data_IF_881861909297
#
_entry.id   IF_881861909297
#
_cell.length_a   1.000
_cell.length_b   1.000
_cell.length_c   1.000
_cell.angle_alpha   90.00
_cell.angle_beta   90.00
_cell.angle_gamma   90.00
#
_symmetry.space_group_name_H-M   'P 1'
#
loop_
_entity.id
_entity.type
_entity.pdbx_description
1 polymer ?
#
# COMPACT_ATOMS: atom_id res chain seq x y z
N UNK A 1 -32.74 -13.49 0.16
CA UNK A 1 -31.71 -13.80 0.51
C UNK A 1 -30.42 -13.60 -0.04
N UNK A 2 -29.88 -12.74 0.35
CA UNK A 2 -28.06 -12.42 0.40
C UNK A 2 -27.84 -11.46 1.06
N UNK A 3 -27.34 -11.27 2.49
CA UNK A 3 -26.87 -10.36 3.20
C UNK A 3 -25.21 -10.26 2.64
N UNK A 4 -24.86 -9.29 1.46
CA UNK A 4 -23.33 -8.66 0.92
C UNK A 4 -23.13 -8.12 2.79
N UNK A 5 -21.70 -8.61 3.05
CA UNK A 5 -21.03 -7.98 3.94
C UNK A 5 -20.57 -6.50 3.26
N UNK A 6 -21.07 -5.47 3.35
CA UNK A 6 -20.61 -4.45 2.72
C UNK A 6 -19.49 -4.26 3.95
N UNK A 7 -18.24 -3.76 3.50
CA UNK A 7 -17.26 -3.11 4.93
C UNK A 7 -17.72 -1.43 4.34
N UNK A 8 -18.69 -1.12 5.71
CA UNK A 8 -19.42 -0.05 5.60
C UNK A 8 -18.44 0.56 5.93
N UNK A 9 -18.27 1.85 5.20
CA UNK A 9 -17.25 3.29 5.50
C UNK A 9 -18.07 3.76 6.77
N UNK A 10 -16.90 3.80 7.84
CA UNK A 10 -17.26 4.04 8.99
C UNK A 10 -17.00 5.85 9.05
N UNK A 11 -18.02 6.48 9.17
CA UNK A 11 -18.42 8.14 8.90
C UNK A 11 -18.31 8.47 10.78
N UNK A 12 -17.47 9.36 11.43
CA UNK A 12 -17.35 10.92 12.18
C UNK A 12 -19.27 10.54 12.82
N UNK A 13 -18.82 9.65 14.16
CA UNK A 13 -20.36 9.59 15.09
C UNK A 13 -20.89 8.21 14.93
N UNK A 14 -20.15 7.42 14.34
CA UNK A 14 -20.62 5.79 14.15
C UNK A 14 -20.45 5.10 15.21
N UNK A 15 -19.74 5.21 16.33
CA UNK A 15 -18.96 4.85 17.96
C UNK A 15 -17.69 4.32 17.60
N UNK A 16 -17.38 4.03 16.90
CA UNK A 16 -15.75 3.82 16.09
C UNK A 16 -14.73 5.45 15.93
N UNK A 17 -15.03 6.40 16.92
CA UNK A 17 -14.53 7.39 16.56
C UNK A 17 -13.13 7.29 17.17
N UNK A 18 -12.15 8.56 17.48
CA UNK A 18 -11.49 9.27 18.17
C UNK A 18 -12.00 9.69 18.98
N UNK A 19 -11.40 9.73 20.74
CA UNK A 19 -11.77 10.36 21.84
C UNK A 19 -11.21 11.38 22.34
N UNK A 20 -10.05 11.70 22.00
CA UNK A 20 -9.36 12.40 22.36
C UNK A 20 -9.69 14.14 21.98
N UNK A 21 -10.03 14.86 22.41
CA UNK A 21 -10.44 16.22 22.10
C UNK A 21 -9.39 16.53 21.01
N UNK A 22 -8.56 16.35 20.92
CA UNK A 22 -7.14 16.64 19.67
C UNK A 22 -7.35 16.13 18.14
N UNK A 23 -8.13 14.93 18.71
CA UNK A 23 -8.23 13.81 17.33
C UNK A 23 -9.92 14.23 17.03
N UNK A 24 -10.43 13.93 17.56
CA UNK A 24 -11.93 13.77 17.42
C UNK A 24 -12.95 14.85 16.60
N UNK A 25 -13.46 13.90 15.68
CA UNK A 25 -13.98 15.40 14.70
C UNK A 25 -13.26 15.73 13.58
N UNK A 26 -11.87 15.30 13.21
CA UNK A 26 -11.15 15.70 12.55
C UNK A 26 -11.20 14.67 11.37
N UNK A 27 -11.79 14.72 10.05
CA UNK A 27 -11.82 13.75 8.97
C UNK A 27 -10.70 13.34 8.17
N UNK A 28 -9.75 13.52 8.64
CA UNK A 28 -8.37 13.00 8.16
C UNK A 28 -7.55 11.86 9.31
N UNK A 29 -7.96 12.28 10.36
CA UNK A 29 -6.92 11.45 11.18
C UNK A 29 -8.46 10.26 12.02
N UNK A 30 -10.08 10.60 11.80
CA UNK A 30 -10.57 9.70 11.74
C UNK A 30 -10.66 8.41 10.93
N UNK A 31 -10.45 9.18 9.69
CA UNK A 31 -10.42 8.27 8.44
C UNK A 31 -9.27 7.40 8.25
N UNK A 32 -7.86 7.77 9.32
CA UNK A 32 -6.97 6.96 9.74
C UNK A 32 -7.25 5.99 10.64
N UNK A 33 -7.99 6.38 11.42
CA UNK A 33 -8.20 5.41 12.47
C UNK A 33 -9.24 4.87 11.82
N UNK A 34 -9.89 4.73 10.91
CA UNK A 34 -10.84 3.58 10.23
C UNK A 34 -10.57 2.66 8.97
N UNK A 35 -8.80 3.02 8.88
CA UNK A 35 -8.74 2.67 7.37
C UNK A 35 -8.86 2.53 6.74
N UNK A 36 -9.65 3.65 5.90
CA UNK A 36 -9.91 4.48 4.84
C UNK A 36 -8.75 5.16 4.38
N UNK A 37 -7.21 6.03 5.21
CA UNK A 37 -6.46 6.36 4.30
C UNK A 37 -5.02 6.16 5.46
N UNK A 38 -4.01 6.38 5.09
CA UNK A 38 -2.86 6.13 6.25
C UNK A 38 -2.21 7.54 5.99
N UNK A 39 -1.72 8.18 6.76
CA UNK A 39 -0.68 9.30 6.96
C UNK A 39 0.61 8.88 7.21
N UNK A 40 1.48 9.46 6.38
CA UNK A 40 2.85 8.94 5.45
C UNK A 40 3.31 10.19 5.10
N UNK A 41 4.67 10.37 4.92
CA UNK A 41 5.70 10.73 4.27
C UNK A 41 5.18 11.23 2.82
N UNK A 42 5.43 12.92 2.53
CA UNK A 42 4.61 13.80 1.64
C UNK A 42 3.00 14.03 1.69
N UNK A 43 2.44 13.63 2.93
CA UNK A 43 1.50 14.61 3.32
C UNK A 43 1.36 15.26 3.89
N UNK A 44 0.42 16.54 3.82
CA UNK A 44 0.48 17.79 4.46
C UNK A 44 -0.98 18.10 4.94
N UNK A 45 -0.92 19.08 5.79
CA UNK A 45 -2.14 20.16 6.01
C UNK A 45 -2.15 20.03 7.58
N UNK A 46 -3.59 20.30 8.17
CA UNK A 46 -4.09 20.67 9.58
C UNK A 46 -3.59 18.88 10.56
N UNK A 47 -4.19 18.01 9.61
CA UNK A 47 -4.10 16.46 10.48
C UNK A 47 -2.91 16.11 11.20
N UNK A 48 -1.64 16.95 10.14
CA UNK A 48 -0.24 16.22 10.23
C UNK A 48 0.27 17.00 11.11
N UNK A 49 -0.28 18.16 11.17
CA UNK A 49 0.54 19.28 12.65
C UNK A 49 -0.24 19.30 13.60
N UNK A 50 -1.84 18.38 13.60
CA UNK A 50 -2.10 18.09 15.21
C UNK A 50 -1.39 16.84 15.56
N UNK A 51 -0.55 15.89 14.56
CA UNK A 51 -0.15 14.78 14.39
C UNK A 51 0.98 14.84 15.06
N UNK A 52 1.69 15.72 14.66
CA UNK A 52 3.39 16.24 15.00
C UNK A 52 3.15 16.60 16.85
N UNK A 53 2.31 17.88 16.64
CA UNK A 53 2.00 18.14 17.95
C UNK A 53 2.04 17.46 18.64
N UNK A 54 1.19 16.20 18.73
CA UNK A 54 0.79 15.17 19.93
C UNK A 54 1.83 14.14 20.36
N UNK A 55 2.83 13.87 19.02
CA UNK A 55 4.05 13.18 19.15
C UNK A 55 5.10 13.98 20.10
N UNK A 56 5.39 15.33 19.91
CA UNK A 56 6.03 16.53 20.60
C UNK A 56 5.59 16.79 22.16
N UNK A 57 4.41 16.67 22.70
CA UNK A 57 3.76 16.44 24.11
C UNK A 57 3.97 15.76 24.73
N UNK A 58 3.77 14.25 23.78
CA UNK A 58 4.78 12.60 24.61
C UNK A 58 5.87 12.69 24.52
N UNK A 59 6.61 13.79 23.78
CA UNK A 59 8.35 13.15 24.30
C UNK A 59 8.89 13.51 23.16
N UNK A 60 8.47 12.76 22.13
CA UNK A 60 9.13 12.37 20.38
C UNK A 60 9.72 14.02 19.57
N UNK A 61 11.13 14.26 19.55
CA UNK A 61 11.26 14.90 18.83
C UNK A 61 11.09 14.87 17.79
N UNK A 62 11.40 16.33 16.99
CA UNK A 62 10.99 16.79 15.32
C UNK A 62 11.87 17.79 15.35
N UNK A 63 13.89 17.62 15.34
CA UNK A 63 14.14 18.91 15.83
C UNK A 63 14.55 19.65 14.39
N UNK A 64 14.29 19.55 13.51
CA UNK A 64 14.41 20.28 11.96
C UNK A 64 13.73 21.55 12.00
N UNK A 65 12.11 20.75 11.85
CA UNK A 65 11.13 22.12 11.26
C UNK A 65 9.96 22.10 12.16
N UNK A 66 9.90 20.59 13.26
CA UNK A 66 9.21 20.58 14.37
C UNK A 66 7.71 20.75 13.90
N UNK A 67 6.49 21.40 14.49
CA UNK A 67 5.13 21.16 14.18
C UNK A 67 4.87 22.41 13.21
N UNK A 68 5.06 21.58 11.65
CA UNK A 68 5.14 22.40 10.21
C UNK A 68 3.86 22.33 9.59
N UNK A 69 3.45 20.47 9.84
CA UNK A 69 1.69 20.28 9.18
C UNK A 69 2.74 19.32 7.81
N UNK A 70 4.34 19.24 7.91
CA UNK A 70 4.38 18.70 6.55
C UNK A 70 4.67 17.29 7.56
N UNK A 71 4.30 15.91 6.59
CA UNK A 71 5.14 15.02 7.03
C UNK A 71 6.21 14.57 6.30
N UNK A 72 7.05 14.86 7.18
CA UNK A 72 8.69 14.39 6.38
C UNK A 72 9.49 13.52 7.42
N UNK A 73 10.57 13.21 7.08
CA UNK A 73 11.81 12.15 7.42
C UNK A 73 11.83 12.44 9.11
N UNK A 74 11.75 13.58 9.59
CA UNK A 74 11.41 13.68 10.96
C UNK A 74 10.19 13.08 12.04
N UNK A 75 9.00 13.32 11.19
CA UNK A 75 7.72 12.67 11.39
C UNK A 75 7.78 11.29 11.66
N UNK A 76 8.22 10.64 10.24
CA UNK A 76 7.86 9.42 10.15
C UNK A 76 9.22 8.77 11.34
N UNK A 77 10.21 9.55 11.50
CA UNK A 77 11.12 8.88 12.65
C UNK A 77 10.31 9.21 13.78
N UNK A 78 9.61 10.18 13.83
CA UNK A 78 8.81 10.06 15.73
C UNK A 78 7.98 9.31 15.71
N UNK A 79 7.26 8.59 14.29
CA UNK A 79 6.26 7.63 14.74
C UNK A 79 6.49 6.48 14.74
N UNK A 80 7.83 6.19 13.99
CA UNK A 80 8.66 5.03 14.32
C UNK A 80 8.90 4.18 15.77
N UNK A 81 9.59 6.00 16.29
CA UNK A 81 9.89 5.82 17.73
C UNK A 81 8.39 5.79 18.94
N UNK A 82 7.13 6.47 18.14
CA UNK A 82 6.07 6.07 18.98
C UNK A 82 5.78 4.34 19.02
N UNK A 83 5.85 3.90 17.50
CA UNK A 83 5.26 2.59 17.32
C UNK A 83 6.26 1.63 18.17
N UNK A 84 7.40 1.60 18.47
CA UNK A 84 8.22 1.07 19.16
C UNK A 84 7.62 1.25 20.71
N UNK A 85 7.55 2.18 21.45
CA UNK A 85 7.32 2.10 22.55
C UNK A 85 6.16 1.93 23.03
N UNK A 86 5.17 2.10 21.76
CA UNK A 86 3.59 1.62 22.00
C UNK A 86 2.95 0.16 22.02
N UNK A 87 4.20 -0.10 21.45
CA UNK A 87 4.14 -2.29 20.55
C UNK A 87 3.41 -2.09 19.31
N UNK A 88 3.24 -1.15 18.76
CA UNK A 88 2.68 -1.49 17.40
C UNK A 88 3.37 -1.65 15.97
N UNK A 89 2.78 -1.47 15.35
CA UNK A 89 4.04 -1.94 14.42
C UNK A 89 4.89 -0.71 13.71
N UNK A 90 5.93 -0.77 13.69
CA UNK A 90 7.01 -0.05 13.67
C UNK A 90 7.67 0.09 12.15
N UNK A 91 6.52 0.68 10.95
CA UNK A 91 6.37 0.62 9.99
C UNK A 91 6.62 2.27 9.19
N UNK A 92 6.58 3.27 10.79
CA UNK A 92 6.39 4.68 9.92
C UNK A 92 5.08 5.44 9.84
N UNK A 93 3.90 4.86 9.70
CA UNK A 93 2.63 5.00 9.01
C UNK A 93 1.52 4.97 10.10
N UNK A 94 0.86 5.69 9.97
CA UNK A 94 -0.15 6.21 10.53
C UNK A 94 -1.36 6.07 10.01
N UNK A 95 -1.74 4.50 11.02
CA UNK A 95 -3.41 3.70 10.25
C UNK A 95 -3.84 3.41 11.36
N UNK A 96 -4.63 2.81 11.68
CA UNK A 96 -5.62 2.35 12.95
C UNK A 96 -5.09 2.17 13.93
N UNK A 97 -3.76 0.93 14.03
CA UNK A 97 -3.41 0.85 15.34
C UNK A 97 -2.35 1.83 16.33
N UNK A 98 -1.70 2.57 15.08
CA UNK A 98 -1.03 3.65 15.45
C UNK A 98 -2.00 4.96 15.86
N UNK A 99 -3.01 5.11 15.28
CA UNK A 99 -3.94 6.52 15.95
C UNK A 99 -4.29 6.12 17.18
N UNK A 100 -4.93 4.92 16.86
CA UNK A 100 -5.54 4.32 18.45
C UNK A 100 -4.43 4.43 19.70
N UNK A 101 -3.29 3.82 19.26
CA UNK A 101 -2.58 4.00 20.36
C UNK A 101 -2.64 5.97 21.22
N UNK A 102 -1.85 6.51 19.70
CA UNK A 102 -1.84 7.85 19.95
C UNK A 102 -3.34 8.60 20.46
N UNK A 103 -4.27 8.15 20.63
CA UNK A 103 -5.60 8.34 21.11
C UNK A 103 -5.61 7.92 22.63
N UNK A 104 -5.34 6.95 23.11
CA UNK A 104 -5.44 6.92 24.26
C UNK A 104 -4.08 7.28 25.16
N UNK A 105 -2.76 7.41 24.08
CA UNK A 105 -1.41 8.27 25.73
C UNK A 105 -1.65 9.78 25.38
N UNK A 106 -2.31 10.11 24.68
CA UNK A 106 -2.62 11.61 25.05
C UNK A 106 -3.82 11.64 26.22
N UNK A 107 -4.77 11.22 26.16
CA UNK A 107 -5.64 11.28 27.25
C UNK A 107 -4.59 10.42 28.79
N UNK A 108 -3.58 10.09 29.08
CA UNK A 108 -2.69 9.68 29.73
C UNK A 108 -3.11 8.37 30.47
N UNK A 109 -3.85 7.31 29.46
CA UNK A 109 -3.89 6.12 29.70
C UNK A 109 -2.36 5.42 28.71
N UNK A 110 -2.05 4.10 29.89
CA UNK A 110 -1.54 3.00 29.48
C UNK A 110 -1.27 2.38 28.71
N UNK A 111 -0.90 2.56 27.34
CA UNK A 111 -0.91 1.87 26.41
C UNK A 111 0.10 1.01 26.74
N UNK A 112 -0.44 -0.39 27.31
CA UNK A 112 1.00 -1.33 27.51
C UNK A 112 1.50 -1.34 25.86
N UNK A 113 2.72 -1.82 26.28
CA UNK A 113 3.44 -2.42 24.75
C UNK A 113 2.37 -3.52 24.33
N UNK A 114 2.12 -3.69 22.96
CA UNK A 114 1.29 -5.45 22.54
C UNK A 114 1.48 -5.96 23.47
N UNK A 115 0.46 -6.81 24.18
CA UNK A 115 0.76 -8.60 25.00
C UNK A 115 2.37 -9.11 24.63
N UNK A 116 3.29 -9.73 25.12
CA UNK A 116 3.93 -10.19 24.74
C UNK A 116 3.64 -11.66 23.49
N UNK A 117 4.91 -11.23 22.42
CA UNK A 117 4.30 -12.04 21.62
C UNK A 117 4.46 -13.84 22.37
N UNK A 118 3.09 -14.20 22.06
CA UNK A 118 3.10 -15.41 22.63
C UNK A 118 2.72 -16.37 21.58
N UNK A 119 2.99 -18.04 22.00
CA UNK A 119 2.80 -19.00 20.93
C UNK A 119 1.27 -19.00 20.88
N UNK A 120 0.89 -19.45 19.46
CA UNK A 120 -0.26 -19.55 19.32
C UNK A 120 -1.40 -18.79 18.91
N UNK A 121 -0.71 -17.07 19.52
CA UNK A 121 -1.56 -15.81 19.14
C UNK A 121 -1.89 -15.89 18.04
N UNK A 122 -2.89 -15.13 17.05
CA UNK A 122 -2.64 -15.06 16.10
C UNK A 122 -2.62 -13.89 15.39
N UNK A 123 -1.73 -13.77 14.26
CA UNK A 123 -1.29 -12.39 14.01
C UNK A 123 -2.18 -11.67 13.51
N UNK A 124 -2.42 -10.73 14.42
CA UNK A 124 -3.36 -8.84 13.96
C UNK A 124 -3.01 -8.47 12.48
N UNK A 125 -4.50 -8.73 12.04
CA UNK A 125 -4.80 -8.08 10.56
C UNK A 125 -3.67 -6.73 9.94
N UNK A 126 -4.00 -5.78 10.87
CA UNK A 126 -3.05 -4.69 10.75
C UNK A 126 -1.23 -5.08 10.46
N UNK A 127 -0.76 -6.37 11.17
CA UNK A 127 0.52 -6.69 10.61
C UNK A 127 0.61 -7.94 9.42
N UNK A 128 -0.51 -7.41 8.39
CA UNK A 128 -0.16 -7.67 7.29
C UNK A 128 -0.61 -6.70 6.08
N UNK A 129 0.84 -6.60 5.93
CA UNK A 129 0.76 -5.42 4.77
C UNK A 129 1.17 -5.88 2.98
N UNK A 130 1.60 -4.64 2.64
CA UNK A 130 1.60 -5.11 1.20
C UNK A 130 2.68 -3.95 0.73
N UNK A 131 4.08 -4.37 0.40
CA UNK A 131 5.01 -3.11 -0.18
C UNK A 131 5.54 -3.03 -1.78
N UNK A 132 5.46 -2.34 -2.33
CA UNK A 132 5.79 -2.02 -3.88
C UNK A 132 7.06 -1.77 -3.58
N UNK A 133 7.85 -1.95 -5.35
CA UNK A 133 9.52 -1.92 -5.20
C UNK A 133 9.97 -2.82 -5.28
N UNK A 134 9.87 -4.24 -5.22
CA UNK A 134 9.91 -5.70 -5.16
C UNK A 134 10.43 -5.77 -6.73
N UNK A 135 11.94 -6.01 -7.27
CA UNK A 135 12.50 -6.49 -7.84
C UNK A 135 11.52 -7.89 -9.11
N UNK A 136 11.05 -6.93 -10.05
CA UNK A 136 10.06 -7.87 -11.40
C UNK A 136 10.78 -9.59 -11.23
N UNK A 137 9.73 -10.50 -11.00
CA UNK A 137 10.60 -11.81 -12.12
C UNK A 137 9.42 -11.86 -12.87
N UNK A 138 8.73 -10.95 -13.55
CA UNK A 138 8.17 -11.83 -14.74
C UNK A 138 8.16 -9.87 -15.67
N UNK A 139 8.54 -9.91 -17.58
CA UNK A 139 8.37 -8.60 -17.90
C UNK A 139 7.22 -8.65 -18.84
N UNK A 140 7.21 -7.46 -19.35
CA UNK A 140 6.26 -6.75 -20.05
C UNK A 140 6.51 -7.51 -21.74
N UNK A 141 5.45 -7.95 -22.14
CA UNK A 141 4.94 -8.71 -23.53
C UNK A 141 4.92 -7.41 -24.54
N UNK A 142 5.07 -7.89 -25.19
CA UNK A 142 4.71 -6.70 -26.68
C UNK A 142 3.35 -5.84 -26.58
N UNK A 143 2.53 -6.28 -26.44
CA UNK A 143 1.21 -5.65 -26.27
C UNK A 143 0.66 -5.63 -24.46
N UNK A 144 1.95 -5.23 -24.15
CA UNK A 144 1.57 -5.24 -22.37
C UNK A 144 2.29 -3.62 -21.60
N UNK A 145 1.45 -3.20 -21.20
CA UNK A 145 1.78 -1.65 -20.90
C UNK A 145 2.23 -1.54 -19.59
N UNK A 146 1.63 -2.22 -18.56
CA UNK A 146 1.87 -2.55 -17.33
C UNK A 146 1.55 -4.03 -16.62
N UNK A 147 2.34 -4.31 -15.63
CA UNK A 147 1.97 -5.21 -14.76
C UNK A 147 2.03 -4.92 -13.32
N UNK A 148 1.59 -5.67 -12.62
CA UNK A 148 1.33 -5.21 -10.86
C UNK A 148 1.42 -7.06 -10.69
N UNK A 149 2.33 -7.99 -10.22
CA UNK A 149 2.86 -8.55 -9.78
C UNK A 149 3.01 -9.16 -8.28
N UNK A 150 2.56 -9.96 -7.26
CA UNK A 150 3.01 -10.60 -6.42
C UNK A 150 4.49 -11.03 -6.45
N UNK A 151 5.48 -10.61 -5.84
CA UNK A 151 6.53 -11.30 -5.56
C UNK A 151 7.48 -12.04 -4.86
N UNK A 152 7.18 -11.60 -3.44
CA UNK A 152 7.39 -12.84 -2.90
C UNK A 152 6.90 -11.87 -1.32
N UNK A 153 7.04 -13.15 -0.42
CA UNK A 153 6.64 -12.68 1.21
C UNK A 153 7.70 -12.35 2.22
N UNK A 154 7.57 -11.76 2.72
CA UNK A 154 8.49 -11.73 3.96
C UNK A 154 8.01 -11.89 5.23
N UNK A 155 8.48 -12.74 6.27
CA UNK A 155 7.50 -12.97 7.67
C UNK A 155 8.60 -12.44 8.58
N UNK A 156 8.12 -11.92 9.44
CA UNK A 156 8.48 -11.19 10.64
C UNK A 156 8.54 -11.95 11.56
N UNK A 157 9.37 -12.00 12.79
CA UNK A 157 9.02 -13.17 13.49
C UNK A 157 9.76 -12.88 14.44
N UNK A 158 9.72 -13.41 16.33
CA UNK A 158 10.15 -13.85 17.02
C UNK A 158 10.29 -14.59 17.61
N UNK A 159 11.70 -15.29 18.18
CA UNK A 159 11.81 -16.70 18.86
C UNK A 159 10.85 -16.43 20.39
N UNK A 160 10.52 -17.87 20.83
CA UNK A 160 9.55 -17.66 21.86
C UNK A 160 10.30 -19.07 22.70
N UNK A 161 10.76 -19.13 23.44
CA UNK A 161 11.05 -20.36 24.68
C UNK A 161 9.49 -21.22 25.18
N UNK A 162 9.43 -22.20 24.46
CA UNK A 162 8.32 -23.49 24.37
C UNK A 162 9.11 -24.70 24.83
N UNK A 163 9.12 -24.41 26.35
CA UNK A 163 9.28 -25.91 26.48
C UNK A 163 11.12 -26.38 26.48
N UNK A 164 11.13 -27.19 25.94
CA UNK A 164 13.02 -27.31 26.00
C UNK A 164 13.40 -26.76 24.53
N UNK A 165 12.28 -26.41 23.95
CA UNK A 165 12.17 -25.88 22.49
C UNK A 165 12.38 -24.07 22.54
N UNK A 166 13.20 -23.55 21.18
CA UNK A 166 12.18 -22.02 20.92
C UNK A 166 11.48 -22.52 19.23
N UNK A 167 10.68 -22.00 19.40
CA UNK A 167 9.65 -21.97 18.50
C UNK A 167 9.23 -20.48 17.85
N UNK A 168 9.12 -20.16 16.79
CA UNK A 168 8.58 -18.56 16.51
C UNK A 168 7.46 -18.71 15.87
N UNK A 169 7.24 -17.41 16.60
CA UNK A 169 6.14 -16.87 16.37
C UNK A 169 6.10 -15.39 15.51
N UNK A 170 5.25 -15.63 14.70
CA UNK A 170 4.66 -14.58 13.47
C UNK A 170 4.16 -13.51 14.13
N UNK A 171 4.95 -11.95 13.48
CA UNK A 171 4.53 -10.78 14.07
C UNK A 171 4.52 -9.79 12.91
N UNK A 172 4.85 -10.54 11.95
CA UNK A 172 4.12 -9.71 10.98
C UNK A 172 4.39 -10.20 9.28
N UNK A 173 3.19 -9.97 7.92
CA UNK A 173 3.67 -10.44 7.29
C UNK A 173 3.72 -9.08 6.16
N UNK A 174 5.17 -8.92 5.38
CA UNK A 174 5.05 -8.32 4.22
C UNK A 174 5.16 -9.04 2.65
N UNK A 175 3.80 -8.41 1.96
CA UNK A 175 3.38 -9.03 0.60
C UNK A 175 4.37 -8.10 -0.03
N UNK A 176 5.56 -8.25 -0.73
CA UNK A 176 5.94 -7.32 -1.82
C UNK A 176 5.68 -8.00 -2.93
N UNK A 177 5.44 -6.54 -3.67
CA UNK A 177 4.88 -6.92 -5.26
C UNK A 177 5.86 -5.98 -6.13
N UNK A 178 6.10 -6.17 -7.41
CA UNK A 178 6.37 -5.21 -8.23
C UNK A 178 5.03 -4.90 -8.73
N UNK A 179 5.53 -3.12 -9.57
CA UNK A 179 5.09 -2.18 -10.80
C UNK A 179 5.31 -2.18 -11.73
N UNK A 180 5.48 -2.39 -12.75
CA UNK A 180 5.52 -2.29 -13.80
C UNK A 180 5.15 -1.02 -14.64
N UNK A 181 5.17 -0.14 -15.30
CA UNK A 181 4.63 0.39 -16.43
C UNK A 181 5.39 1.09 -17.64
N UNK A 182 5.50 1.30 -18.70
CA UNK A 182 6.36 1.38 -20.14
C UNK A 182 4.88 2.03 -20.81
N UNK A 183 5.33 2.72 -21.69
CA UNK A 183 5.03 2.98 -23.02
C UNK A 183 5.08 1.63 -23.86
N UNK A 184 4.43 1.59 -24.94
CA UNK A 184 4.74 0.12 -26.11
C UNK A 184 5.65 0.72 -26.92
N UNK A 185 6.55 0.14 -26.93
CA UNK A 185 7.48 -0.09 -28.28
C UNK A 185 6.74 0.68 -29.60
N UNK A 186 7.39 2.11 -29.50
CA UNK A 186 6.97 3.19 -31.09
C UNK A 186 5.99 3.97 -30.38
N UNK A 187 5.43 3.80 -29.46
CA UNK A 187 5.04 4.62 -28.85
C UNK A 187 5.50 6.03 -28.10
N UNK A 188 5.10 7.55 -27.93
CA UNK A 188 5.03 8.63 -27.59
C UNK A 188 4.70 8.87 -26.11
N UNK A 189 4.86 9.60 -25.23
CA UNK A 189 4.49 10.15 -24.24
C UNK A 189 3.81 11.32 -24.82
N UNK A 190 2.49 11.68 -24.48
CA UNK A 190 1.75 12.97 -24.42
C UNK A 190 1.81 13.88 -23.29
N UNK A 191 2.78 14.46 -23.33
CA UNK A 191 3.43 16.08 -23.03
C UNK A 191 2.55 17.03 -22.93
N UNK A 192 1.41 17.18 -23.86
CA UNK A 192 0.40 17.87 -23.95
C UNK A 192 0.58 19.76 -24.31
N UNK A 193 -0.35 20.48 -24.31
CA UNK A 193 0.04 21.56 -25.15
C UNK A 193 0.96 22.50 -24.08
N UNK A 194 1.62 23.17 -24.75
CA UNK A 194 2.85 23.56 -24.23
C UNK A 194 4.25 22.48 -24.27
N UNK A 195 3.91 21.35 -24.67
CA UNK A 195 4.50 20.33 -24.91
C UNK A 195 4.80 20.06 -26.00
N UNK A 196 4.66 18.26 -26.79
CA UNK A 196 4.38 18.21 -27.49
C UNK A 196 3.46 18.18 -28.67
N UNK A 197 2.24 18.48 -28.51
CA UNK A 197 0.90 18.79 -29.16
C UNK A 197 1.20 20.19 -29.95
N UNK A 198 1.01 19.32 -31.30
CA UNK A 198 1.13 20.31 -32.36
C UNK A 198 -0.16 20.35 -33.33
N UNK A 199 -0.47 21.68 -34.38
CA UNK A 199 -1.88 21.55 -34.95
C UNK A 199 -1.27 19.81 -36.12
N UNK A 200 0.03 19.22 -36.44
CA UNK A 200 0.29 18.37 -37.04
C UNK A 200 -0.38 16.79 -36.30
N UNK A 201 0.22 16.88 -35.22
CA UNK A 201 -0.59 15.25 -34.48
C UNK A 201 -1.27 15.60 -33.26
N UNK A 202 -2.07 16.74 -32.75
CA UNK A 202 -2.82 16.66 -31.94
C UNK A 202 -3.76 15.72 -32.67
N UNK A 203 -4.67 15.63 -33.24
CA UNK A 203 -5.77 15.13 -33.50
C UNK A 203 -5.65 13.20 -33.38
N UNK A 204 -4.19 13.07 -33.66
CA UNK A 204 -3.75 11.51 -33.74
C UNK A 204 -3.72 11.36 -31.79
N UNK A 205 -3.09 12.41 -30.98
CA UNK A 205 -3.21 12.14 -29.87
C UNK A 205 -4.40 11.75 -29.12
N UNK A 206 -5.25 12.82 -29.61
CA UNK A 206 -6.66 13.16 -29.31
C UNK A 206 -6.97 11.47 -29.35
N UNK A 207 -7.07 10.94 -30.62
CA UNK A 207 -7.84 9.41 -30.67
C UNK A 207 -7.47 8.86 -30.00
N UNK A 208 -5.91 8.27 -29.90
CA UNK A 208 -4.96 7.01 -29.35
C UNK A 208 -5.67 7.41 -27.69
N UNK A 209 -5.76 8.71 -27.13
CA UNK A 209 -5.70 8.64 -25.89
C UNK A 209 -7.05 8.54 -25.44
N UNK A 210 -7.93 8.66 -26.32
CA UNK A 210 -9.61 8.65 -26.03
C UNK A 210 -10.12 7.11 -26.59
N UNK A 211 -9.01 5.96 -26.89
CA UNK A 211 -9.34 4.60 -27.32
C UNK A 211 -8.20 3.76 -27.38
N UNK A 212 -7.29 3.89 -25.96
CA UNK A 212 -6.13 3.02 -26.74
C UNK A 212 -6.53 1.89 -27.06
N UNK A 213 -5.01 1.35 -27.88
CA UNK A 213 -5.20 -0.24 -28.68
C UNK A 213 -3.62 -0.61 -28.81
N UNK A 214 -3.74 -1.85 -29.01
CA UNK A 214 -2.46 -2.42 -29.92
C UNK A 214 -2.63 -3.11 -30.30
N UNK A 215 -1.74 -3.39 -32.06
CA UNK A 215 -0.39 -2.91 -31.97
C UNK A 215 -1.00 -1.22 -32.17
N UNK A 216 -0.09 -0.76 -32.95
CA UNK A 216 -0.47 0.72 -33.35
C UNK A 216 -0.82 1.88 -33.19
N UNK A 217 -0.80 1.97 -31.54
CA UNK A 217 -1.04 3.30 -30.69
C UNK A 217 0.36 4.04 -31.11
N UNK A 218 0.26 5.43 -31.62
CA UNK A 218 1.64 6.03 -31.51
C UNK A 218 1.86 7.28 -30.33
N UNK A 219 0.48 6.90 -29.61
CA UNK A 219 0.61 8.61 -28.43
C UNK A 219 0.10 7.58 -27.17
N UNK A 220 0.73 7.98 -26.05
CA UNK A 220 0.24 7.57 -24.31
C UNK A 220 0.66 7.95 -23.47
N UNK A 221 -0.14 7.76 -22.26
CA UNK A 221 0.61 8.49 -21.15
C UNK A 221 0.88 7.39 -20.57
N UNK A 222 1.96 7.39 -19.49
CA UNK A 222 2.69 5.96 -19.00
C UNK A 222 1.80 6.24 -17.70
N UNK A 223 1.21 7.32 -17.22
CA UNK A 223 0.74 7.42 -16.22
C UNK A 223 -0.62 6.92 -16.22
N UNK A 224 -1.52 6.94 -16.82
CA UNK A 224 -2.65 6.56 -17.08
C UNK A 224 -2.45 4.69 -16.85
N UNK A 225 -1.04 4.46 -17.92
CA UNK A 225 -0.82 2.54 -17.25
C UNK A 225 -0.61 3.05 -15.25
N UNK A 226 0.26 3.43 -15.13
CA UNK A 226 0.43 3.47 -13.88
C UNK A 226 -1.01 3.49 -12.73
N UNK A 227 -1.43 4.72 -13.23
CA UNK A 227 -3.20 4.26 -12.41
C UNK A 227 -4.08 3.17 -12.57
N UNK A 228 -4.26 2.30 -13.50
CA UNK A 228 -4.54 1.15 -13.97
C UNK A 228 -3.86 0.12 -12.99
N UNK A 229 -2.27 0.07 -13.25
CA UNK A 229 -1.71 -0.89 -12.16
C UNK A 229 -2.28 -1.05 -11.03
N UNK A 230 -2.00 0.64 -9.98
CA UNK A 230 -2.41 0.66 -8.75
C UNK A 230 -3.98 0.19 -8.38
N UNK A 231 -4.86 -0.28 -9.45
CA UNK A 231 -6.50 -0.46 -9.17
C UNK A 231 -6.06 -2.18 -8.48
N UNK A 232 -4.73 -2.77 -9.39
CA UNK A 232 -5.04 -4.40 -9.16
C UNK A 232 -4.10 -4.71 -7.59
N UNK A 233 -3.24 -3.41 -7.29
CA UNK A 233 -2.31 -3.46 -6.20
C UNK A 233 -3.55 -3.27 -4.73
N UNK A 234 -4.34 -3.02 -5.19
CA UNK A 234 -5.23 -2.67 -3.99
C UNK A 234 -6.37 -4.57 -3.45
N UNK A 235 -5.88 -5.03 -3.99
CA UNK A 235 -6.59 -6.65 -3.48
C UNK A 235 -5.34 -7.18 -3.23
N UNK A 236 -4.21 -6.47 -3.20
CA UNK A 236 -3.10 -7.86 -2.60
C UNK A 236 -3.16 -8.05 -1.11
N UNK A 237 -3.54 -6.42 -0.47
CA UNK A 237 -3.35 -7.38 1.19
C UNK A 237 -4.51 -7.85 1.26
N UNK A 238 -5.40 -7.56 0.60
CA UNK A 238 -6.56 -8.89 1.70
C UNK A 238 -6.53 -9.69 1.18
N UNK A 239 -5.54 -10.38 -0.11
CA UNK A 239 -5.78 -11.53 -0.17
C UNK A 239 -4.53 -12.52 0.48
N UNK A 240 -3.84 -11.32 0.85
CA UNK A 240 -2.97 -11.93 2.01
C UNK A 240 -3.00 -12.06 3.58
N UNK A 241 -3.97 -11.20 3.92
CA UNK A 241 -4.93 -11.45 5.26
C UNK A 241 -5.51 -12.45 4.93
N UNK A 242 -6.29 -12.96 4.12
CA UNK A 242 -6.97 -14.08 3.79
C UNK A 242 -5.97 -15.64 3.87
N UNK A 243 -4.94 -15.61 4.06
CA UNK A 243 -4.00 -16.51 3.84
C UNK A 243 -2.94 -16.28 5.03
N UNK A 244 -3.07 -15.82 6.06
CA UNK A 244 -2.09 -15.21 7.35
C UNK A 244 -2.14 -16.07 8.24
N UNK A 245 -3.14 -16.48 8.50
CA UNK A 245 -3.50 -17.82 9.51
C UNK A 245 -2.77 -18.95 8.83
N UNK A 246 -3.00 -19.60 7.69
CA UNK A 246 -2.32 -20.43 7.36
C UNK A 246 -1.12 -20.51 6.80
N UNK A 247 -0.50 -19.00 6.45
CA UNK A 247 1.35 -19.28 6.87
C UNK A 247 1.39 -19.15 8.06
N UNK A 248 0.95 -18.24 8.84
CA UNK A 248 1.24 -18.83 10.82
C UNK A 248 1.10 -20.08 10.92
N UNK A 249 0.64 -20.49 10.65
CA UNK A 249 0.66 -22.38 11.19
C UNK A 249 1.60 -23.05 10.62
N UNK A 250 2.39 -22.72 9.32
CA UNK A 250 3.56 -23.22 8.68
C UNK A 250 4.70 -22.89 9.51
N UNK A 251 4.66 -21.59 10.00
CA UNK A 251 5.57 -21.14 10.40
C UNK A 251 6.29 -21.33 12.22
N UNK A 252 5.08 -21.74 12.68
CA UNK A 252 4.70 -21.82 13.91
C UNK A 252 4.98 -23.05 14.22
N UNK A 253 4.75 -24.03 13.58
CA UNK A 253 5.37 -25.49 13.34
C UNK A 253 7.00 -25.87 13.73
N UNK A 254 7.52 -24.91 13.10
CA UNK A 254 8.74 -25.04 13.13
C UNK A 254 9.48 -24.80 14.88
N UNK A 255 10.55 -25.46 15.00
CA UNK A 255 11.07 -25.50 16.00
C UNK A 255 12.70 -25.65 16.52
N UNK A 256 13.59 -24.90 17.26
CA UNK A 256 15.06 -25.59 17.24
C UNK A 256 15.10 -25.98 18.81
N UNK A 257 16.15 -26.98 19.26
CA UNK A 257 16.14 -27.31 20.91
C UNK A 257 17.04 -26.46 21.26
N UNK A 258 16.78 -26.11 22.49
CA UNK A 258 17.24 -25.32 23.52
C UNK A 258 19.22 -25.73 23.45
N UNK A 259 20.11 -24.94 23.26
CA UNK A 259 21.05 -24.70 24.09
C UNK A 259 21.76 -23.96 24.97
N UNK A 260 22.43 -24.14 25.44
CA UNK A 260 23.33 -23.03 27.07
C UNK A 260 23.99 -21.88 25.86
N UNK A 261 23.08 -20.92 26.60
CA UNK A 261 23.32 -19.42 26.07
C UNK A 261 22.80 -19.08 24.96
N UNK A 262 22.06 -19.48 24.73
CA UNK A 262 21.28 -19.39 23.01
C UNK A 262 19.74 -18.14 23.53
N UNK A 263 20.33 -17.08 22.92
CA UNK A 263 19.27 -15.73 23.09
C UNK A 263 17.86 -16.19 22.33
N UNK A 264 17.14 -15.32 22.23
CA UNK A 264 15.81 -14.97 21.37
C UNK A 264 16.17 -14.63 20.16
N UNK A 265 17.60 -13.95 19.79
CA UNK A 265 17.87 -13.68 18.40
C UNK A 265 18.67 -15.06 17.46
N UNK A 266 19.44 -15.47 18.56
CA UNK A 266 20.27 -16.35 17.48
C UNK A 266 19.28 -17.74 17.47
N UNK A 267 18.75 -17.95 18.58
CA UNK A 267 17.55 -18.85 18.43
C UNK A 267 16.53 -18.33 16.61
N UNK A 268 16.03 -16.96 16.48
CA UNK A 268 15.16 -16.18 15.50
C UNK A 268 16.37 -17.07 14.46
N UNK A 269 17.47 -16.92 14.54
CA UNK A 269 18.58 -16.68 12.81
C UNK A 269 18.32 -18.13 12.75
N UNK A 270 18.71 -19.46 13.57
CA UNK A 270 18.43 -20.81 13.56
C UNK A 270 17.22 -21.21 13.05
N UNK A 271 15.85 -20.65 13.65
CA UNK A 271 14.60 -21.11 13.04
C UNK A 271 14.23 -21.04 11.59
N UNK A 272 15.40 -19.19 11.07
CA UNK A 272 14.96 -18.98 9.69
C UNK A 272 15.96 -19.82 8.83
N UNK A 273 16.82 -20.51 9.33
CA UNK A 273 18.11 -21.20 8.79
C UNK A 273 17.37 -22.92 8.40
N UNK A 274 16.15 -22.98 8.90
CA UNK A 274 15.48 -24.15 8.58
C UNK A 274 15.23 -24.44 7.47
N UNK A 275 15.38 -25.70 6.78
CA UNK A 275 14.70 -25.64 5.40
C UNK A 275 13.24 -25.23 5.64
N UNK A 276 12.44 -25.71 6.49
CA UNK A 276 11.03 -25.75 6.56
C UNK A 276 10.75 -24.42 6.57
N UNK A 277 11.53 -23.56 6.91
CA UNK A 277 11.20 -21.79 7.00
C UNK A 277 11.77 -21.26 5.76
N UNK A 278 12.34 -21.54 5.03
CA UNK A 278 12.65 -21.39 3.52
C UNK A 278 11.31 -21.99 2.57
N UNK A 279 10.92 -23.11 2.99
CA UNK A 279 9.69 -23.82 2.55
C UNK A 279 8.53 -22.79 2.74
N UNK A 280 8.26 -22.49 3.79
CA UNK A 280 7.41 -21.26 4.39
C UNK A 280 7.29 -20.30 3.26
N UNK A 281 8.42 -19.52 3.40
CA UNK A 281 8.08 -18.58 2.81
C UNK A 281 7.77 -18.62 1.31
N UNK A 282 8.15 -19.82 0.70
CA UNK A 282 7.88 -20.31 -0.84
C UNK A 282 6.42 -20.52 -0.69
N UNK A 283 5.70 -21.39 -0.15
CA UNK A 283 4.73 -21.43 0.01
C UNK A 283 4.07 -20.20 0.31
N UNK A 284 4.13 -19.60 0.97
CA UNK A 284 3.17 -18.49 1.41
C UNK A 284 3.42 -17.55 0.57
N UNK A 285 4.43 -17.34 -0.49
CA UNK A 285 4.78 -16.48 -1.71
C UNK A 285 3.05 -17.42 -3.31
N UNK A 286 2.95 -18.56 -3.16
CA UNK A 286 2.17 -19.24 -3.63
C UNK A 286 1.16 -18.98 -3.54
N UNK A 287 0.50 -18.81 -2.40
CA UNK A 287 -0.89 -19.09 -1.90
C UNK A 287 -1.50 -17.84 -1.70
N UNK A 288 -0.45 -17.05 -1.78
CA UNK A 288 -0.81 -15.54 -2.40
C UNK A 288 -1.21 -14.90 -3.63
N UNK A 289 -0.03 -15.57 -4.15
CA UNK A 289 -0.60 -15.69 -5.53
C UNK A 289 -1.80 -16.17 -6.38
N UNK A 290 -1.88 -17.39 -5.85
CA UNK A 290 -3.03 -18.47 -6.66
C UNK A 290 -4.30 -17.65 -5.78
N UNK A 291 -4.37 -17.27 -4.48
CA UNK A 291 -5.62 -15.91 -4.30
C UNK A 291 -6.18 -15.24 -5.00
N UNK A 292 -4.89 -13.86 -6.13
CA UNK A 292 -4.88 -12.76 -6.83
C UNK A 292 -5.34 -13.35 -8.00
N UNK A 293 -4.62 -14.31 -8.67
CA UNK A 293 -4.96 -15.28 -9.63
C UNK A 293 -6.80 -15.64 -9.64
N UNK A 294 -7.01 -16.26 -8.69
CA UNK A 294 -8.25 -16.67 -8.74
C UNK A 294 -9.53 -15.44 -8.72
N UNK A 295 -9.19 -14.27 -7.71
CA UNK A 295 -9.79 -13.22 -8.18
C UNK A 295 -10.07 -12.38 -9.43
N UNK A 296 -8.73 -12.56 -10.19
CA UNK A 296 -8.60 -12.13 -11.17
C UNK A 296 -8.43 -10.46 -11.23
N UNK A 297 -7.92 -10.21 -10.45
CA UNK A 297 -6.86 -8.98 -9.84
C UNK A 297 -5.49 -8.87 -10.67
N UNK A 298 -5.36 -9.75 -11.39
CA UNK A 298 -3.72 -10.24 -12.09
C UNK A 298 -4.30 -9.84 -13.37
N UNK A 299 -4.78 -8.94 -14.12
CA UNK A 299 -5.22 -9.23 -15.47
C UNK A 299 -6.86 -8.97 -16.16
N UNK A 300 -7.09 -8.70 -17.68
CA UNK A 300 -7.75 -8.55 -18.60
C UNK A 300 -8.75 -8.47 -18.19
N UNK A 301 -9.60 -9.70 -17.17
CA UNK A 301 -10.40 -10.31 -16.95
C UNK A 301 -12.05 -9.52 -16.25
N UNK A 302 -11.68 -9.07 -15.09
CA UNK A 302 -12.92 -9.01 -14.21
C UNK A 302 -12.63 -7.39 -13.12
N UNK A 303 -11.63 -6.71 -13.16
CA UNK A 303 -11.50 -5.54 -13.14
C UNK A 303 -11.40 -4.50 -13.91
N UNK A 304 -11.82 -4.56 -15.11
CA UNK A 304 -11.63 -3.71 -16.43
C UNK A 304 -12.46 -2.72 -16.46
N UNK A 305 -13.17 -2.06 -15.66
CA UNK A 305 -14.14 -0.94 -15.30
C UNK A 305 -13.59 -0.44 -14.61
N UNK A 306 -12.59 -0.76 -13.38
CA UNK A 306 -12.30 0.41 -12.17
C UNK A 306 -10.62 0.23 -12.86
N UNK A 307 -9.87 -0.21 -13.57
CA UNK A 307 -8.80 -0.06 -14.35
C UNK A 307 -8.96 1.20 -15.59
N UNK A 308 -10.02 1.00 -16.07
CA UNK A 308 -10.60 1.55 -17.15
C UNK A 308 -10.99 3.08 -16.24
N UNK A 309 -11.66 2.97 -15.44
CA UNK A 309 -12.03 4.43 -14.63
C UNK A 309 -10.77 5.02 -13.93
N UNK A 310 -9.66 4.42 -13.66
CA UNK A 310 -8.50 4.98 -13.26
C UNK A 310 -7.97 5.71 -14.60
N UNK A 311 -7.54 4.81 -15.36
CA UNK A 311 -7.06 5.38 -16.75
C UNK A 311 -7.80 6.74 -17.15
N UNK A 312 -8.89 6.69 -16.99
CA UNK A 312 -9.96 8.09 -17.91
C UNK A 312 -9.33 8.95 -16.86
N UNK A 313 -9.11 8.57 -15.20
CA UNK A 313 -9.27 9.84 -14.30
C UNK A 313 -7.42 10.90 -15.40
N UNK A 314 -6.74 10.47 -15.75
CA UNK A 314 -5.51 9.98 -16.41
C UNK A 314 -5.85 11.42 -17.96
N UNK A 315 -6.67 10.30 -18.19
CA UNK A 315 -6.65 10.77 -20.07
C UNK A 315 -7.49 12.05 -20.36
N UNK A 316 -8.46 11.81 -19.89
CA UNK A 316 -9.70 12.57 -20.38
C UNK A 316 -9.18 13.81 -19.63
N UNK A 317 -8.89 14.41 -18.88
CA UNK A 317 -8.17 15.99 -18.20
C UNK A 317 -7.13 16.36 -19.47
N UNK A 318 -7.05 15.41 -19.98
CA UNK A 318 -5.28 15.60 -21.51
C UNK A 318 -6.16 15.64 -22.59
N UNK A 319 -6.68 14.96 -22.93
CA UNK A 319 -7.67 15.06 -24.19
C UNK A 319 -8.74 16.63 -23.66
N UNK A 320 -9.37 17.11 -23.02
CA UNK A 320 -9.75 18.38 -23.06
C UNK A 320 -8.85 19.50 -22.99
N UNK A 321 -7.28 19.34 -22.15
CA UNK A 321 -6.39 20.35 -22.48
C UNK A 321 -6.23 20.51 -23.82
N UNK A 322 -5.98 19.35 -24.58
CA UNK A 322 -5.44 19.40 -26.29
C UNK A 322 -6.86 19.80 -27.04
N UNK A 323 -7.88 19.80 -26.74
CA UNK A 323 -8.86 19.94 -27.21
C UNK A 323 -9.81 21.39 -27.57
N UNK A 324 -9.42 21.95 -25.73
CA UNK A 324 -9.81 23.19 -25.87
C UNK A 324 -7.87 23.94 -26.49
N UNK A 325 -7.11 23.29 -26.38
CA UNK A 325 -5.86 24.25 -26.96
C UNK A 325 -6.00 24.19 -28.82
N UNK A 326 -6.12 23.31 -28.91
CA UNK A 326 -6.33 23.19 -30.66
C UNK A 326 -8.05 24.34 -31.33
N UNK A 327 -8.66 24.26 -30.20
CA UNK A 327 -9.72 24.97 -30.76
C UNK A 327 -10.12 26.67 -31.04
N UNK A 328 -10.21 26.98 -32.00
CA UNK A 328 -9.92 28.42 -33.19
C UNK A 328 -8.95 28.96 -33.42
N UNK A 329 -7.74 27.99 -32.96
CA UNK A 329 -6.17 28.54 -33.35
C UNK A 329 -5.86 27.91 -34.83
N UNK A 330 -5.10 29.16 -35.71
CA UNK A 330 -4.97 28.65 -36.84
C UNK A 330 -3.83 27.74 -36.95
N UNK A 331 -4.39 26.93 -38.43
CA UNK A 331 -3.90 25.12 -38.48
C UNK A 331 -4.11 24.15 -37.85
N UNK A 332 -5.04 24.54 -36.94
CA UNK A 332 -5.64 23.30 -36.33
C UNK A 332 -7.06 22.82 -36.77
N UNK A 333 -6.86 22.20 -37.84
CA UNK A 333 -7.97 21.63 -38.44
C UNK A 333 -8.95 20.88 -37.72
N UNK A 334 -10.66 20.95 -37.70
CA UNK A 334 -11.40 20.00 -36.76
C UNK A 334 -11.01 18.67 -36.75
N UNK A 335 -11.12 18.22 -35.43
CA UNK A 335 -10.72 16.94 -35.15
C UNK A 335 -12.11 16.45 -34.62
N UNK A 336 -12.87 15.39 -35.21
CA UNK A 336 -14.42 15.03 -34.94
C UNK A 336 -13.82 13.60 -33.64
N UNK A 337 -15.27 13.58 -33.04
CA UNK A 337 -14.71 13.00 -31.54
C UNK A 337 -13.89 12.43 -31.31
N UNK A 338 -12.89 12.47 -30.06
CA UNK A 338 -13.48 13.42 -29.15
C UNK A 338 -13.11 14.90 -28.74
N UNK A 339 -12.68 15.25 -29.58
CA UNK A 339 -12.84 17.16 -29.55
C UNK A 339 -14.33 17.12 -30.66
#
# INVERSE_FOLDING_TARGET
GRAGEDVARRTIGDGHDLTAPRFHGNRQLEAAYDDEITLKQGRTGTAIRILQQALVDLGYVLPRFGVDGDFGDETEAAVRAFQVDTGAQVDGLVGPETMGHLDARVQGQHVAPTPAVAVGAALPAPRVIVAPGAPPSNGLGACTWGLTFPENVDIDMQAVRNGPNWVPVVTGLVGNYSLQARLLPGSQEVTGPGGNTTAANYCAQVRDLANPHCPGMAWDMIRATVEHERVHARFFRAALVNRAAAIEARVEALSVPHAAGMTAASAATALRALPGFAAARTNAQQVWLAQILATGAHGVGTINADTRAAERTIYDPMIRRICNFARGRAGFAPCSPPC
#
